data_IF_260265552608
#
_entry.id   IF_260265552608
#
_cell.length_a   1.000
_cell.length_b   1.000
_cell.length_c   1.000
_cell.angle_alpha   90.00
_cell.angle_beta   90.00
_cell.angle_gamma   90.00
#
_symmetry.space_group_name_H-M   'P 1'
#
loop_
_entity.id
_entity.type
_entity.pdbx_description
1 polymer ?
#
# COMPACT_ATOMS: atom_id res chain seq x y z
N UNK A 1 -14.36 17.04 -11.55
CA UNK A 1 -12.91 16.63 -12.05
C UNK A 1 -12.20 17.59 -12.48
N UNK A 2 -12.36 18.90 -12.76
CA UNK A 2 -11.92 19.60 -13.66
C UNK A 2 -10.69 20.64 -12.92
N UNK A 3 -11.23 20.57 -11.93
CA UNK A 3 -9.57 21.12 -11.10
C UNK A 3 -8.75 20.75 -10.55
N UNK A 4 -9.14 19.02 -10.64
CA UNK A 4 -7.81 18.61 -10.37
C UNK A 4 -6.96 17.89 -11.59
N UNK A 5 -7.70 17.90 -12.85
CA UNK A 5 -7.20 17.56 -14.22
C UNK A 5 -5.99 19.16 -14.42
N UNK A 6 -6.78 19.92 -13.78
CA UNK A 6 -6.24 21.57 -13.72
C UNK A 6 -4.71 21.27 -13.23
N UNK A 7 -4.66 21.05 -11.68
CA UNK A 7 -4.00 21.15 -11.11
C UNK A 7 -2.65 19.72 -11.36
N UNK A 8 -2.94 18.97 -11.91
CA UNK A 8 -2.09 18.14 -12.18
C UNK A 8 -1.57 18.49 -13.63
N UNK A 9 -2.66 18.94 -14.83
CA UNK A 9 -1.80 19.56 -15.79
C UNK A 9 -0.65 20.56 -15.52
N UNK A 10 -0.22 20.84 -14.35
CA UNK A 10 0.76 21.58 -13.98
C UNK A 10 1.89 21.25 -13.57
N UNK A 11 1.37 20.08 -12.79
CA UNK A 11 2.34 19.23 -12.34
C UNK A 11 3.53 18.30 -14.01
N UNK A 12 4.08 18.32 -14.03
CA UNK A 12 5.34 17.61 -15.29
C UNK A 12 5.06 16.46 -15.24
N UNK A 13 4.15 15.88 -14.81
CA UNK A 13 3.38 13.98 -15.13
C UNK A 13 3.30 13.82 -16.49
N UNK A 14 3.40 14.40 -17.18
CA UNK A 14 3.48 14.19 -18.86
C UNK A 14 4.67 12.92 -18.65
N UNK A 15 4.64 11.61 -18.16
CA UNK A 15 5.80 10.69 -18.50
C UNK A 15 6.00 10.33 -19.60
N UNK A 16 6.13 11.02 -20.82
CA UNK A 16 7.12 11.49 -22.05
C UNK A 16 8.58 10.89 -21.67
N UNK A 17 8.98 10.70 -20.00
CA UNK A 17 10.24 10.64 -19.95
C UNK A 17 11.30 9.42 -20.20
N UNK A 18 11.93 10.03 -21.57
CA UNK A 18 12.91 9.97 -22.01
C UNK A 18 14.07 9.00 -21.22
N UNK A 19 13.43 7.67 -20.83
CA UNK A 19 14.16 6.59 -20.69
C UNK A 19 13.26 4.95 -20.88
N UNK A 20 12.67 5.35 -21.81
CA UNK A 20 12.02 3.60 -22.16
C UNK A 20 12.85 3.05 -21.51
N UNK A 21 12.53 1.75 -20.58
CA UNK A 21 12.99 0.54 -19.92
C UNK A 21 13.92 -0.02 -20.59
N UNK A 22 14.86 0.62 -21.39
CA UNK A 22 15.61 -0.23 -21.84
C UNK A 22 16.43 -1.56 -21.53
N UNK A 23 16.95 -1.63 -20.07
CA UNK A 23 17.94 -2.42 -19.15
C UNK A 23 17.34 -2.65 -18.42
N UNK A 24 16.07 -2.24 -17.99
CA UNK A 24 15.62 -3.07 -16.12
C UNK A 24 16.53 -2.32 -15.32
N UNK A 25 16.78 -1.22 -14.96
CA UNK A 25 17.41 -0.46 -13.76
C UNK A 25 16.68 0.52 -13.75
N UNK A 26 15.50 0.95 -13.88
CA UNK A 26 14.56 2.10 -13.16
C UNK A 26 13.49 1.18 -12.16
N UNK A 27 12.32 1.93 -11.82
CA UNK A 27 11.38 1.51 -10.93
C UNK A 27 10.85 0.29 -11.47
N UNK A 28 10.91 0.33 -12.98
CA UNK A 28 10.56 -1.09 -13.40
C UNK A 28 8.94 -0.94 -13.67
N UNK A 29 7.72 0.23 -13.80
CA UNK A 29 6.32 0.20 -14.06
C UNK A 29 6.49 0.57 -15.35
N UNK A 30 5.59 0.31 -15.80
CA UNK A 30 4.51 1.20 -17.23
C UNK A 30 3.91 2.58 -16.53
N UNK A 31 4.57 3.68 -18.14
CA UNK A 31 3.73 4.94 -17.54
C UNK A 31 2.34 4.61 -17.21
N UNK A 32 1.87 6.10 -16.35
CA UNK A 32 0.11 5.84 -16.04
C UNK A 32 0.06 6.96 -16.27
N UNK A 33 -1.01 7.02 -17.41
CA UNK A 33 -2.01 7.76 -18.00
C UNK A 33 -3.04 8.09 -16.21
N UNK A 34 -2.49 9.28 -16.28
CA UNK A 34 -3.24 9.89 -15.11
C UNK A 34 -4.77 10.78 -15.90
N UNK A 35 -4.16 10.87 -16.61
CA UNK A 35 -5.72 11.78 -17.05
C UNK A 35 -6.80 10.54 -17.77
N UNK A 36 -6.23 9.57 -18.49
CA UNK A 36 -7.93 8.04 -18.26
C UNK A 36 -7.90 7.90 -17.56
N UNK A 37 -6.72 7.39 -15.99
CA UNK A 37 -7.39 6.56 -14.89
C UNK A 37 -8.47 7.97 -14.06
N UNK A 38 -7.78 9.75 -14.24
CA UNK A 38 -9.33 10.47 -13.36
C UNK A 38 -10.66 10.39 -14.43
N UNK A 39 -10.64 9.84 -15.80
CA UNK A 39 -11.99 9.88 -16.78
C UNK A 39 -12.80 8.51 -15.96
N UNK A 40 -12.10 7.34 -15.89
CA UNK A 40 -12.54 5.98 -15.83
C UNK A 40 -13.03 6.30 -13.77
N UNK A 41 -11.97 6.95 -13.10
CA UNK A 41 -12.74 7.45 -11.97
C UNK A 41 -13.90 8.51 -12.03
N UNK A 42 -14.11 9.61 -12.76
CA UNK A 42 -15.26 10.18 -13.18
C UNK A 42 -16.62 9.72 -13.29
N UNK A 43 -16.19 8.54 -14.25
CA UNK A 43 -17.85 7.70 -14.58
C UNK A 43 -17.88 6.75 -13.79
N UNK A 44 -17.08 6.37 -12.93
CA UNK A 44 -17.27 4.96 -11.91
C UNK A 44 -18.86 5.28 -10.83
N UNK A 45 -19.43 4.45 -10.89
CA UNK A 45 -20.23 4.80 -9.16
C UNK A 45 -19.42 3.93 -8.43
N UNK A 46 -19.87 4.53 -6.81
CA UNK A 46 -19.29 4.53 -5.71
C UNK A 46 -20.41 4.97 -4.70
N UNK A 47 -20.38 3.81 -3.95
CA UNK A 47 -21.29 3.80 -2.61
C UNK A 47 -21.20 4.88 -1.56
N UNK A 48 -19.91 5.36 -1.27
CA UNK A 48 -19.67 6.41 -0.51
C UNK A 48 -18.66 7.38 -1.03
N UNK A 49 -18.36 8.31 0.06
CA UNK A 49 -17.12 9.51 -0.96
C UNK A 49 -15.71 8.94 -0.13
N UNK A 50 -15.25 7.79 0.27
CA UNK A 50 -14.09 7.26 0.48
C UNK A 50 -13.66 6.20 -0.29
N UNK A 51 -14.84 5.46 -1.22
CA UNK A 51 -14.26 4.09 -1.97
C UNK A 51 -14.29 5.56 -3.22
N UNK A 52 -14.62 6.89 -3.65
CA UNK A 52 -13.73 7.64 -4.30
C UNK A 52 -12.64 8.47 -4.44
N UNK A 53 -12.34 8.78 -3.02
CA UNK A 53 -11.10 9.62 -2.65
C UNK A 53 -9.75 8.25 -2.85
N UNK A 54 -10.53 6.92 -2.57
CA UNK A 54 -9.05 5.71 -2.43
C UNK A 54 -8.78 5.83 -4.00
N UNK A 55 -9.66 4.98 -5.00
CA UNK A 55 -9.45 5.51 -6.25
C UNK A 55 -8.47 6.44 -6.63
N UNK A 56 -8.78 7.98 -6.07
CA UNK A 56 -7.91 8.76 -6.67
C UNK A 56 -6.37 8.62 -5.68
N UNK A 57 -6.33 8.64 -4.39
CA UNK A 57 -5.08 8.06 -3.84
C UNK A 57 -4.53 6.42 -5.01
N UNK A 58 -5.34 5.61 -4.87
CA UNK A 58 -4.59 4.43 -5.46
C UNK A 58 -3.74 5.17 -6.85
N UNK A 59 -4.61 5.42 -7.78
CA UNK A 59 -3.91 6.01 -9.04
C UNK A 59 -2.72 7.22 -8.75
N UNK A 60 -3.00 8.09 -7.75
CA UNK A 60 -1.71 9.05 -7.88
C UNK A 60 -0.79 8.20 -6.93
N UNK A 61 -1.04 7.22 -6.49
CA UNK A 61 0.04 6.46 -5.47
C UNK A 61 0.45 5.30 -6.68
N UNK A 62 0.64 4.70 -7.75
CA UNK A 62 0.88 4.34 -9.16
C UNK A 62 1.94 5.35 -9.92
N UNK A 63 2.03 6.39 -9.14
CA UNK A 63 2.99 7.14 -9.86
C UNK A 63 4.56 7.16 -9.65
N UNK A 64 4.58 6.26 -8.08
CA UNK A 64 5.64 5.93 -7.29
C UNK A 64 6.46 7.01 -7.16
N UNK A 65 5.79 8.42 -6.78
CA UNK A 65 6.36 9.71 -6.32
C UNK A 65 6.26 10.06 -5.13
N UNK A 66 7.05 10.19 -3.57
CA UNK A 66 6.77 9.99 -2.36
C UNK A 66 6.11 11.45 -2.40
N UNK A 67 6.75 12.84 -3.18
CA UNK A 67 6.50 13.83 -2.92
C UNK A 67 4.34 14.02 -3.53
N UNK A 68 4.44 13.07 -4.63
CA UNK A 68 3.23 13.24 -5.10
C UNK A 68 1.81 12.24 -4.46
N UNK A 69 0.74 13.02 -3.83
CA UNK A 69 -0.58 12.48 -2.65
C UNK A 69 -1.71 13.06 -3.00
N UNK A 70 -2.44 12.29 -2.82
CA UNK A 70 -3.78 13.29 -2.37
C UNK A 70 -4.11 13.05 -0.79
N UNK A 71 -4.18 13.87 -0.61
CA UNK A 71 -5.38 14.17 0.66
C UNK A 71 -6.96 14.45 0.71
N UNK A 72 -7.44 13.22 0.97
CA UNK A 72 -9.10 13.51 0.99
C UNK A 72 -9.28 14.41 1.71
N UNK A 73 -10.34 15.58 1.60
CA UNK A 73 -11.07 16.54 1.97
C UNK A 73 -11.65 16.21 3.03
N UNK A 74 -11.84 17.23 4.05
CA UNK A 74 -13.10 16.83 5.12
C UNK A 74 -12.75 15.05 5.69
N UNK A 75 -11.89 14.93 5.82
CA UNK A 75 -11.59 12.99 6.47
C UNK A 75 -10.79 13.78 7.42
N UNK A 76 -11.59 13.26 9.02
CA UNK A 76 -10.51 13.14 10.37
C UNK A 76 -9.79 12.22 10.13
N UNK A 77 -8.71 12.56 9.98
CA UNK A 77 -7.39 11.60 10.31
C UNK A 77 -7.62 10.63 10.95
N UNK A 78 -7.91 9.33 10.35
CA UNK A 78 -8.01 8.34 11.11
C UNK A 78 -6.61 7.42 10.96
N UNK A 79 -6.34 6.89 11.85
CA UNK A 79 -4.82 6.08 11.91
C UNK A 79 -5.16 4.64 12.74
N UNK A 80 -4.34 3.36 11.71
CA UNK A 80 -4.18 2.46 12.79
C UNK A 80 -3.28 2.22 12.51
N UNK A 81 -2.58 2.19 14.10
CA UNK A 81 -1.23 1.77 14.17
C UNK A 81 -1.02 0.17 14.91
N UNK A 82 -0.01 -0.83 14.41
CA UNK A 82 0.18 -1.71 14.64
C UNK A 82 0.98 -1.13 16.38
N UNK A 83 1.19 -2.57 16.66
CA UNK A 83 2.30 -2.56 18.11
C UNK A 83 3.38 -2.97 17.75
N UNK A 84 3.82 -3.39 16.42
CA UNK A 84 5.34 -3.51 15.95
C UNK A 84 5.38 -3.08 14.56
N UNK A 85 6.84 -2.60 14.71
CA UNK A 85 7.38 -2.15 13.32
C UNK A 85 8.34 -3.39 12.85
N UNK A 86 7.82 -3.81 11.09
CA UNK A 86 8.48 -4.81 10.59
C UNK A 86 9.78 -4.35 9.90
N UNK A 87 10.43 -5.00 9.52
CA UNK A 87 11.78 -5.03 8.67
C UNK A 87 11.68 -5.76 7.56
N UNK A 88 11.94 -5.59 6.29
CA UNK A 88 12.44 -6.10 5.12
C UNK A 88 13.89 -6.71 5.02
N UNK A 89 14.20 -7.95 5.08
CA UNK A 89 15.67 -8.38 5.33
C UNK A 89 15.85 -9.25 3.52
N UNK A 90 17.03 -9.26 3.03
CA UNK A 90 17.69 -10.12 1.93
C UNK A 90 18.03 -10.90 2.78
N UNK A 91 17.87 -12.37 2.18
CA UNK A 91 18.57 -13.88 2.30
C UNK A 91 19.70 -13.67 1.09
N UNK A 92 20.30 -14.86 1.64
CA UNK A 92 21.29 -14.99 0.73
C UNK A 92 20.58 -15.82 -0.62
N UNK A 93 19.70 -16.49 -0.75
CA UNK A 93 19.13 -17.05 -1.99
C UNK A 93 18.72 -16.10 -3.01
N UNK A 94 18.86 -14.68 -2.46
CA UNK A 94 17.74 -13.22 -2.88
C UNK A 94 16.55 -13.08 -2.53
N UNK A 95 16.11 -14.28 -2.00
CA UNK A 95 14.30 -14.14 -1.03
C UNK A 95 14.37 -13.06 -0.13
N UNK A 96 13.08 -12.19 -0.08
CA UNK A 96 13.21 -11.49 1.14
C UNK A 96 12.31 -12.05 2.39
N UNK A 97 12.54 -11.74 3.68
CA UNK A 97 12.03 -12.43 4.84
C UNK A 97 11.41 -10.85 5.71
N UNK A 98 10.35 -10.98 6.43
CA UNK A 98 9.74 -9.50 6.88
C UNK A 98 9.79 -10.16 7.77
N UNK A 99 10.33 -9.40 8.92
CA UNK A 99 10.64 -9.70 10.72
C UNK A 99 10.34 -8.45 11.51
N UNK A 100 9.62 -8.67 12.95
CA UNK A 100 9.53 -7.81 14.11
C UNK A 100 10.76 -7.35 14.33
N UNK A 101 11.27 -5.82 13.87
CA UNK A 101 12.13 -5.40 14.60
C UNK A 101 11.83 -4.76 15.79
N UNK A 102 11.02 -4.51 16.17
CA UNK A 102 10.57 -3.25 17.57
C UNK A 102 9.44 -2.88 18.00
N UNK A 103 8.61 -2.38 19.17
CA UNK A 103 7.63 -2.79 19.84
C UNK A 103 7.33 -1.02 19.47
N UNK A 104 6.33 -0.44 19.49
CA UNK A 104 5.29 0.61 19.46
C UNK A 104 5.22 0.90 21.11
N UNK A 105 5.60 1.40 22.00
CA UNK A 105 5.82 0.81 23.29
C UNK A 105 3.90 1.49 23.83
N UNK A 106 3.74 2.30 23.77
CA UNK A 106 2.27 2.63 24.15
C UNK A 106 0.92 1.38 23.73
N UNK A 107 1.21 1.94 22.19
CA UNK A 107 0.61 0.90 21.02
C UNK A 107 0.31 -0.32 21.27
N UNK A 108 1.56 -1.20 21.90
CA UNK A 108 2.40 -2.52 22.28
C UNK A 108 1.90 -3.06 23.35
N UNK A 109 1.50 -2.00 24.64
CA UNK A 109 0.79 -2.35 25.89
C UNK A 109 -0.78 -2.72 25.82
N UNK A 110 -1.65 -1.53 25.27
CA UNK A 110 -2.98 -1.94 24.70
C UNK A 110 -3.17 -3.21 24.32
N UNK A 111 -2.18 -3.14 23.44
CA UNK A 111 -2.57 -4.69 22.23
C UNK A 111 -2.26 -5.69 23.04
N UNK A 112 -1.42 -5.80 23.65
CA UNK A 112 -1.28 -7.43 24.55
C UNK A 112 -2.61 -6.89 25.90
N UNK A 113 -2.46 -5.84 26.97
CA UNK A 113 -3.76 -5.71 27.38
C UNK A 113 -5.18 -6.04 26.93
N UNK A 114 -5.56 -6.17 25.82
CA UNK A 114 -6.75 -6.22 24.93
C UNK A 114 -6.34 -7.89 24.91
N UNK A 115 -5.29 -8.44 25.24
CA UNK A 115 -5.47 -10.04 24.79
C UNK A 115 -4.76 -10.32 23.29
N UNK A 116 -4.13 -9.47 23.08
CA UNK A 116 -3.78 -9.28 22.19
C UNK A 116 -2.31 -10.40 21.57
N UNK A 117 -1.46 -11.15 20.56
CA UNK A 117 -0.54 -11.87 20.29
C UNK A 117 0.48 -11.67 20.68
N UNK A 118 1.47 -11.96 21.58
CA UNK A 118 2.76 -10.95 21.94
C UNK A 118 4.25 -11.94 20.53
N UNK A 119 4.34 -11.16 20.17
CA UNK A 119 5.54 -11.41 18.99
C UNK A 119 7.01 -10.70 19.24
N UNK A 120 7.95 -11.91 19.75
CA UNK A 120 9.31 -11.26 20.06
C UNK A 120 10.23 -10.74 18.48
N UNK A 121 10.95 -9.87 19.26
CA UNK A 121 12.04 -9.28 17.94
C UNK A 121 12.07 -10.81 17.10
N UNK A 122 12.68 -10.22 16.04
CA UNK A 122 12.84 -11.90 14.90
C UNK A 122 12.20 -12.75 14.78
N UNK A 123 10.98 -12.36 15.33
CA UNK A 123 9.56 -13.31 14.62
C UNK A 123 9.50 -13.24 13.36
N UNK A 124 9.40 -13.88 12.16
CA UNK A 124 8.81 -13.77 10.84
C UNK A 124 7.70 -13.93 10.74
N UNK A 125 6.98 -12.90 9.57
CA UNK A 125 5.88 -12.83 9.30
C UNK A 125 5.67 -13.66 7.93
N UNK A 126 5.25 -14.48 7.87
CA UNK A 126 5.53 -15.55 6.53
C UNK A 126 4.21 -14.99 5.83
N UNK A 127 3.11 -14.73 6.10
CA UNK A 127 1.74 -13.81 5.75
C UNK A 127 1.06 -12.97 5.78
N UNK A 128 0.67 -12.13 4.52
CA UNK A 128 -0.54 -11.23 5.15
C UNK A 128 -1.25 -11.32 4.35
N UNK A 129 -2.71 -11.09 4.84
CA UNK A 129 -4.27 -11.11 4.03
C UNK A 129 -4.71 -9.43 4.18
N UNK A 130 -4.45 -9.20 2.94
CA UNK A 130 -4.76 -7.64 2.52
C UNK A 130 -6.31 -7.20 2.74
N UNK A 131 -7.15 -8.96 2.89
CA UNK A 131 -8.76 -8.30 2.94
C UNK A 131 -9.00 -8.57 4.49
N UNK A 132 -7.85 -8.56 5.46
CA UNK A 132 -8.34 -8.62 6.91
C UNK A 132 -9.09 -10.05 7.46
N UNK A 133 -8.76 -11.23 6.19
CA UNK A 133 -9.26 -12.21 6.57
C UNK A 133 -8.13 -13.33 7.42
N UNK A 134 -8.80 -14.17 7.94
CA UNK A 134 -7.49 -15.50 8.45
C UNK A 134 -6.54 -16.08 7.30
N UNK A 135 -5.67 -16.28 7.67
CA UNK A 135 -4.58 -16.43 6.76
C UNK A 135 -4.68 -17.59 5.43
N UNK A 136 -5.73 -18.79 6.24
CA UNK A 136 -6.01 -19.99 5.82
C UNK A 136 -7.53 -20.34 5.75
N UNK A 137 -7.99 -20.60 4.89
CA UNK A 137 -9.74 -21.64 5.34
C UNK A 137 -9.71 -22.66 5.72
N UNK A 138 -11.23 -23.02 5.72
CA UNK A 138 -11.56 -24.26 6.46
C UNK A 138 -10.83 -25.24 6.12
N UNK A 139 -10.40 -25.22 4.64
CA UNK A 139 -9.75 -26.43 3.98
C UNK A 139 -8.45 -26.44 4.53
N UNK A 140 -7.70 -25.90 5.25
CA UNK A 140 -6.43 -25.52 5.13
C UNK A 140 -5.35 -24.73 3.99
N UNK A 141 -6.52 -23.88 2.78
CA UNK A 141 -5.98 -23.10 1.80
C UNK A 141 -5.92 -22.23 2.23
N UNK A 142 -5.10 -20.82 1.28
CA UNK A 142 -5.20 -20.08 1.69
C UNK A 142 -5.94 -19.14 1.23
N UNK A 143 -6.37 -17.74 2.05
CA UNK A 143 -7.66 -17.50 1.72
C UNK A 143 -7.24 -16.20 0.27
N UNK A 144 -8.75 -15.87 -0.20
CA UNK A 144 -8.30 -14.49 -0.96
C UNK A 144 -8.04 -13.63 -0.48
N UNK A 145 -6.92 -13.01 -1.43
CA UNK A 145 -6.02 -11.57 -1.04
C UNK A 145 -5.13 -12.15 0.10
N UNK A 146 -4.72 -13.11 0.60
CA UNK A 146 -3.31 -14.10 1.01
C UNK A 146 -1.73 -13.48 0.18
N UNK A 147 -0.96 -13.17 0.86
CA UNK A 147 0.42 -13.18 -0.01
C UNK A 147 1.31 -13.21 1.06
N UNK A 148 2.68 -13.68 0.51
CA UNK A 148 4.05 -13.70 1.10
C UNK A 148 3.72 -12.38 1.50
N UNK A 149 4.08 -12.14 3.03
CA UNK A 149 4.57 -10.83 3.70
C UNK A 149 5.36 -9.70 3.19
N UNK A 150 6.23 -10.25 2.53
CA UNK A 150 7.81 -9.53 1.72
C UNK A 150 6.37 -8.82 0.31
N UNK A 151 5.89 -9.74 -0.37
CA UNK A 151 5.04 -9.22 -1.24
C UNK A 151 4.08 -8.16 -1.18
N UNK A 152 3.13 -8.50 0.57
CA UNK A 152 2.03 -7.62 0.82
C UNK A 152 2.55 -6.64 1.11
N UNK A 153 3.60 -6.07 1.37
CA UNK A 153 4.26 -4.77 2.25
C UNK A 153 5.04 -4.33 0.82
N UNK A 154 5.40 -4.61 -0.47
CA UNK A 154 6.13 -3.63 -1.44
C UNK A 154 5.20 -3.16 -2.18
#
# INVERSE_FOLDING_TARGET
MSNLKTYLNSYTFKDTALFPNVNGTGYDQPSVDIFGGLEQIEHASYNNTFDFYERVMVLLNKLKDAHTYFVPPCVQKFSYTLPYYFSIYQNADLSQSVKIDRTVPTTYQKYISDGGVDFYNNTEILCINLKGKPIYNQFNEPNDGTYLAAEAIA
#
